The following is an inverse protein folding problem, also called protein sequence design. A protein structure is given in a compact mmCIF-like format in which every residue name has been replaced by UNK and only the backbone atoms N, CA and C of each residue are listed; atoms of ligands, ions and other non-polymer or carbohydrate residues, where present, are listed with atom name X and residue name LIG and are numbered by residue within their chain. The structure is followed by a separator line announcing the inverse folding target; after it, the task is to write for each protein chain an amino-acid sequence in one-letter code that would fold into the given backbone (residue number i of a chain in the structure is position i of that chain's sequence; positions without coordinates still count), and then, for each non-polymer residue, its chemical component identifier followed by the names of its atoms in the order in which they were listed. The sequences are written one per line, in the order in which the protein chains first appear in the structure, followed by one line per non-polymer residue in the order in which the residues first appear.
data_IF_496613954983
#
_entry.id   IF_496613954983
#
_cell.length_a   1.000
_cell.length_b   1.000
_cell.length_c   1.000
_cell.angle_alpha   90.00
_cell.angle_beta   90.00
_cell.angle_gamma   90.00
#
_symmetry.space_group_name_H-M   'P 1'
#
loop_
_entity.id
_entity.type
_entity.pdbx_description
1 polymer ?
#
# COMPACT_ATOMS: atom_id res chain seq x y z
N UNK A 1 -56.46 -58.31 6.30
CA UNK A 1 -56.33 -57.01 6.29
C UNK A 1 -55.51 -56.67 7.00
N UNK A 2 -54.10 -57.51 7.11
CA UNK A 2 -52.54 -56.84 7.92
C UNK A 2 -52.55 -55.87 7.76
N UNK A 3 -51.98 -54.95 9.19
CA UNK A 3 -51.23 -53.47 9.27
C UNK A 3 -50.08 -54.30 8.99
N UNK A 4 -49.21 -53.22 8.15
CA UNK A 4 -47.65 -53.47 7.80
C UNK A 4 -46.58 -53.83 9.29
N UNK A 5 -45.74 -55.14 9.35
CA UNK A 5 -44.71 -55.06 10.21
C UNK A 5 -44.18 -54.01 10.28
N UNK A 6 -44.05 -52.89 9.90
CA UNK A 6 -42.52 -51.64 9.75
C UNK A 6 -42.50 -51.12 11.26
N UNK A 7 -44.02 -51.26 11.89
CA UNK A 7 -44.09 -50.61 13.36
C UNK A 7 -43.39 -51.24 14.35
N UNK A 8 -43.27 -52.52 14.21
CA UNK A 8 -42.78 -53.44 15.62
C UNK A 8 -41.43 -53.08 15.71
N UNK A 9 -40.24 -53.19 14.33
CA UNK A 9 -38.97 -52.83 14.74
C UNK A 9 -38.71 -51.64 15.27
N UNK A 10 -39.02 -50.74 15.48
CA UNK A 10 -39.30 -48.99 15.63
C UNK A 10 -38.85 -49.40 17.47
N UNK A 11 -39.74 -49.89 17.89
CA UNK A 11 -39.84 -49.83 19.57
C UNK A 11 -39.02 -50.88 20.46
N UNK A 12 -38.23 -51.75 19.28
CA UNK A 12 -37.38 -52.32 19.94
C UNK A 12 -35.93 -52.36 19.98
N UNK A 13 -35.50 -51.13 19.45
CA UNK A 13 -34.21 -50.77 19.64
C UNK A 13 -33.96 -49.45 20.01
N UNK A 14 -34.60 -49.36 21.28
CA UNK A 14 -34.69 -48.23 22.08
C UNK A 14 -34.14 -48.75 23.79
N UNK A 15 -34.04 -50.15 23.88
CA UNK A 15 -33.36 -50.69 25.41
C UNK A 15 -32.07 -50.86 25.49
N UNK A 16 -31.43 -51.39 24.36
CA UNK A 16 -29.99 -52.43 24.47
C UNK A 16 -29.02 -51.02 24.05
N UNK A 17 -28.56 -50.21 24.75
CA UNK A 17 -26.93 -50.38 24.62
C UNK A 17 -26.33 -49.39 25.22
N UNK A 18 -26.13 -50.65 26.53
CA UNK A 18 -25.26 -50.09 28.01
C UNK A 18 -24.00 -50.46 26.85
N UNK A 19 -23.14 -49.20 26.78
CA UNK A 19 -21.43 -49.30 27.17
C UNK A 19 -20.80 -50.14 25.88
N UNK A 20 -20.75 -48.73 24.77
CA UNK A 20 -19.88 -48.79 24.15
C UNK A 20 -19.07 -47.38 23.93
N UNK A 21 -17.90 -47.35 24.51
CA UNK A 21 -17.15 -45.98 24.56
C UNK A 21 -16.69 -45.78 23.21
N UNK A 22 -17.11 -44.65 22.36
CA UNK A 22 -17.25 -44.23 20.92
C UNK A 22 -15.68 -43.21 20.93
N UNK A 23 -14.84 -43.98 20.79
CA UNK A 23 -13.64 -42.86 20.18
C UNK A 23 -14.62 -41.58 19.59
N UNK A 24 -14.17 -40.24 19.59
CA UNK A 24 -14.57 -39.25 18.84
C UNK A 24 -14.65 -39.54 17.69
N UNK A 25 -15.61 -38.95 16.75
CA UNK A 25 -15.85 -39.44 15.10
C UNK A 25 -14.73 -37.90 14.61
N UNK A 26 -13.52 -38.00 14.13
CA UNK A 26 -12.38 -37.23 13.75
C UNK A 26 -13.28 -36.61 12.16
N UNK A 27 -14.70 -36.54 12.41
CA UNK A 27 -14.92 -35.84 11.85
C UNK A 27 -15.84 -34.35 11.88
N UNK A 28 -16.08 -34.30 13.71
CA UNK A 28 -16.72 -33.30 14.29
C UNK A 28 -15.74 -32.19 14.48
N UNK A 29 -16.07 -31.37 13.67
CA UNK A 29 -15.45 -29.64 13.79
C UNK A 29 -15.94 -29.34 15.39
N UNK A 30 -14.57 -28.91 16.04
CA UNK A 30 -14.46 -28.49 17.13
C UNK A 30 -15.34 -26.74 17.44
N UNK A 31 -16.84 -27.16 18.39
CA UNK A 31 -17.01 -25.90 18.88
C UNK A 31 -16.28 -24.13 18.40
N UNK A 32 -15.11 -24.39 18.82
CA UNK A 32 -14.27 -23.43 18.47
C UNK A 32 -13.84 -22.88 17.13
N UNK A 33 -13.60 -23.84 16.24
CA UNK A 33 -13.85 -23.91 14.82
C UNK A 33 -15.07 -23.51 14.64
N UNK A 34 -16.31 -23.79 14.62
CA UNK A 34 -17.45 -23.78 14.59
C UNK A 34 -17.99 -22.38 14.92
N UNK A 35 -17.42 -21.50 16.04
CA UNK A 35 -17.26 -20.10 16.47
C UNK A 35 -16.43 -19.54 15.64
N UNK A 36 -15.46 -19.40 15.15
CA UNK A 36 -14.26 -19.03 14.46
C UNK A 36 -14.84 -19.09 12.95
N UNK A 37 -15.18 -19.80 12.45
CA UNK A 37 -16.65 -19.94 10.95
C UNK A 37 -17.56 -18.74 11.29
N UNK A 38 -18.36 -19.02 12.24
CA UNK A 38 -18.93 -17.86 12.27
C UNK A 38 -18.69 -16.24 12.12
N UNK A 39 -17.58 -16.01 12.76
CA UNK A 39 -16.87 -14.74 13.09
C UNK A 39 -16.11 -14.41 12.06
N UNK A 40 -15.71 -15.68 10.77
CA UNK A 40 -14.92 -14.93 9.81
C UNK A 40 -16.50 -15.34 8.55
N UNK A 41 -17.61 -15.43 8.77
CA UNK A 41 -18.48 -14.91 7.88
C UNK A 41 -19.28 -13.28 8.35
N UNK A 42 -19.24 -13.10 9.68
CA UNK A 42 -19.60 -12.11 10.01
C UNK A 42 -18.48 -11.15 9.54
N UNK A 43 -17.23 -11.33 9.61
CA UNK A 43 -16.48 -10.37 9.44
C UNK A 43 -16.57 -9.73 7.89
N UNK A 44 -16.85 -10.81 6.41
CA UNK A 44 -16.95 -10.62 5.35
C UNK A 44 -18.19 -10.31 5.30
N UNK A 45 -19.36 -10.22 6.01
CA UNK A 45 -20.45 -9.81 5.59
C UNK A 45 -20.69 -8.36 6.46
N UNK A 46 -19.37 -8.09 7.14
CA UNK A 46 -19.39 -6.62 7.41
C UNK A 46 -18.37 -5.98 6.71
N UNK A 47 -17.33 -6.53 6.07
CA UNK A 47 -16.63 -5.92 4.57
C UNK A 47 -17.42 -6.03 3.38
N UNK A 48 -18.48 -6.42 3.14
CA UNK A 48 -18.88 -6.48 1.69
C UNK A 48 -19.82 -5.28 1.99
N UNK A 49 -20.64 -4.94 3.74
CA UNK A 49 -21.44 -3.48 3.82
C UNK A 49 -19.92 -2.45 3.77
N UNK A 50 -19.00 -2.47 3.57
CA UNK A 50 -17.87 -1.58 3.57
C UNK A 50 -17.76 -0.71 5.66
N UNK A 51 -17.73 -1.69 6.35
CA UNK A 51 -17.70 -1.44 7.65
C UNK A 51 -16.58 -2.36 7.63
N UNK A 52 -15.13 -1.33 7.42
CA UNK A 52 -14.00 -2.15 7.67
C UNK A 52 -13.91 -1.79 9.51
N UNK A 53 -14.35 -1.03 10.34
CA UNK A 53 -13.90 -1.28 11.79
C UNK A 53 -14.03 -3.23 12.35
N UNK A 54 -15.46 -2.89 12.35
CA UNK A 54 -16.22 -4.19 12.65
C UNK A 54 -15.83 -5.32 11.71
N UNK A 55 -15.43 -5.48 10.50
CA UNK A 55 -14.73 -6.40 9.87
C UNK A 55 -13.46 -6.98 10.80
N UNK A 56 -13.04 -6.07 10.38
CA UNK A 56 -11.26 -5.94 11.64
C UNK A 56 -11.38 -6.80 12.80
N UNK A 57 -12.30 -6.30 13.80
CA UNK A 57 -12.60 -6.79 14.84
C UNK A 57 -13.19 -8.23 14.98
N UNK A 58 -14.22 -8.53 13.90
CA UNK A 58 -14.41 -9.81 13.46
C UNK A 58 -13.16 -10.97 13.37
N UNK A 59 -12.69 -10.98 12.46
CA UNK A 59 -11.54 -11.06 11.99
C UNK A 59 -10.45 -11.65 12.79
N UNK A 60 -10.36 -10.92 14.09
CA UNK A 60 -9.17 -10.99 15.00
C UNK A 60 -9.68 -11.55 15.79
N UNK A 61 -11.24 -12.04 15.76
CA UNK A 61 -12.05 -12.62 17.51
C UNK A 61 -12.02 -14.43 16.56
N UNK A 62 -12.36 -14.48 15.05
CA UNK A 62 -12.01 -15.32 14.95
C UNK A 62 -10.89 -16.62 14.88
N UNK A 63 -9.33 -15.57 14.44
CA UNK A 63 -8.56 -16.35 14.94
C UNK A 63 -7.85 -16.38 16.03
N UNK A 64 -8.57 -15.60 17.17
CA UNK A 64 -8.30 -15.69 18.63
C UNK A 64 -9.11 -17.05 19.06
N UNK A 65 -10.12 -17.27 18.54
CA UNK A 65 -10.54 -18.89 18.24
C UNK A 65 -10.31 -19.83 18.13
N UNK A 66 -10.18 -19.68 16.78
CA UNK A 66 -9.38 -21.28 15.82
C UNK A 66 -7.79 -20.36 15.25
N UNK A 67 -6.61 -20.83 15.93
CA UNK A 67 -5.37 -20.36 15.14
C UNK A 67 -5.56 -20.78 13.61
N UNK A 68 -5.73 -21.88 13.61
CA UNK A 68 -6.26 -22.60 11.69
C UNK A 68 -7.13 -21.83 10.93
N UNK A 69 -7.95 -21.02 11.50
CA UNK A 69 -8.57 -19.97 10.71
C UNK A 69 -7.74 -19.21 9.53
N UNK A 70 -6.99 -19.91 8.88
CA UNK A 70 -5.92 -18.92 7.86
C UNK A 70 -6.69 -18.14 6.70
N UNK A 71 -7.84 -18.35 6.20
CA UNK A 71 -8.37 -17.09 5.96
C UNK A 71 -8.88 -16.27 5.98
N UNK A 72 -8.94 -15.61 7.75
CA UNK A 72 -9.42 -14.59 8.35
C UNK A 72 -8.14 -13.75 8.33
N UNK A 73 -6.90 -14.30 8.27
CA UNK A 73 -5.19 -13.68 8.23
C UNK A 73 -4.98 -13.12 7.16
N UNK A 74 -5.62 -14.00 6.01
CA UNK A 74 -5.24 -13.53 4.74
C UNK A 74 -5.93 -12.63 4.28
N UNK A 75 -7.20 -12.16 4.77
CA UNK A 75 -8.52 -11.46 4.60
C UNK A 75 -7.89 -10.02 5.27
N UNK A 76 -7.45 -10.02 6.42
CA UNK A 76 -6.49 -9.50 7.36
C UNK A 76 -5.55 -8.54 6.44
N UNK A 77 -4.73 -9.23 6.03
CA UNK A 77 -3.49 -8.65 5.64
C UNK A 77 -3.95 -8.18 4.07
N UNK A 78 -4.46 -8.72 3.45
CA UNK A 78 -5.18 -9.03 1.79
C UNK A 78 -5.56 -7.14 1.89
N UNK A 79 -6.29 -7.01 2.89
CA UNK A 79 -7.49 -5.62 2.88
C UNK A 79 -6.44 -4.39 3.70
N UNK A 80 -5.35 -4.56 3.99
CA UNK A 80 -4.58 -3.92 4.63
C UNK A 80 -5.00 -3.47 5.79
N UNK A 81 -6.00 -4.37 6.49
CA UNK A 81 -6.56 -3.70 7.65
C UNK A 81 -6.24 -3.17 8.91
N UNK A 82 -4.72 -3.87 9.04
CA UNK A 82 -3.88 -3.40 10.01
C UNK A 82 -2.79 -2.37 9.80
N UNK A 83 -1.74 -2.07 10.44
CA UNK A 83 -0.68 -1.00 10.55
C UNK A 83 0.37 -2.60 10.83
N UNK A 84 1.49 -2.10 10.38
CA UNK A 84 2.69 -3.50 10.25
C UNK A 84 2.86 -3.60 12.33
N UNK A 85 2.54 -2.16 12.94
CA UNK A 85 2.86 -2.97 14.32
C UNK A 85 1.69 -3.25 14.61
N UNK A 86 0.64 -3.06 14.62
CA UNK A 86 -0.55 -4.17 14.75
C UNK A 86 -0.65 -5.66 14.62
N UNK A 87 0.33 -5.57 13.42
CA UNK A 87 0.26 -7.13 12.77
C UNK A 87 0.93 -8.24 13.82
N UNK A 88 1.68 -7.55 13.82
CA UNK A 88 3.01 -7.59 15.05
C UNK A 88 2.35 -8.15 16.33
N UNK A 89 2.30 -7.37 16.75
CA UNK A 89 1.18 -7.10 18.08
C UNK A 89 0.15 -8.23 18.33
N UNK A 90 -0.41 -7.80 17.12
CA UNK A 90 -1.45 -9.03 17.22
C UNK A 90 -1.52 -10.46 16.76
N UNK A 91 -0.13 -10.84 15.96
CA UNK A 91 0.28 -12.21 15.97
C UNK A 91 0.87 -12.95 17.55
N UNK A 92 1.79 -11.90 17.92
CA UNK A 92 2.32 -11.79 19.00
C UNK A 92 1.25 -12.24 20.20
N UNK A 93 -0.39 -12.02 19.94
CA UNK A 93 -1.20 -11.86 21.12
C UNK A 93 -1.72 -13.14 20.44
N UNK A 94 -1.27 -13.89 19.72
CA UNK A 94 -2.26 -15.15 19.47
C UNK A 94 -1.82 -16.45 19.82
N UNK A 95 -3.07 -16.87 20.93
CA UNK A 95 -2.76 -18.01 21.46
C UNK A 95 -2.50 -19.51 21.06
N UNK A 96 -1.18 -19.70 20.18
CA UNK A 96 -0.67 -20.60 19.24
C UNK A 96 -0.51 -21.72 20.59
N UNK A 97 0.75 -21.10 21.36
CA UNK A 97 0.87 -22.13 22.62
C UNK A 97 -0.09 -22.99 23.44
N UNK A 98 -1.44 -22.21 22.75
CA UNK A 98 -2.61 -23.11 23.68
C UNK A 98 -3.03 -23.78 22.71
N UNK A 99 -2.85 -23.95 21.68
CA UNK A 99 -4.27 -25.03 20.85
C UNK A 99 -3.12 -25.81 20.15
N UNK A 100 -1.78 -25.73 19.79
CA UNK A 100 -0.89 -26.01 18.95
C UNK A 100 0.23 -27.20 19.83
N UNK A 101 0.83 -28.22 19.14
CA UNK A 101 2.07 -28.62 19.40
C UNK A 101 3.09 -27.14 19.22
N UNK A 102 4.24 -28.11 20.17
CA UNK A 102 5.53 -26.98 19.86
C UNK A 102 6.37 -26.67 18.41
N UNK A 103 5.54 -27.94 17.52
CA UNK A 103 6.16 -28.10 16.29
C UNK A 103 4.91 -26.96 15.24
N UNK A 104 4.19 -27.62 15.98
CA UNK A 104 3.02 -26.27 14.83
C UNK A 104 2.95 -24.58 15.18
N UNK A 105 3.26 -24.69 16.76
CA UNK A 105 3.31 -23.20 16.97
C UNK A 105 4.62 -22.47 16.22
N UNK A 106 5.80 -22.85 16.22
CA UNK A 106 7.05 -22.77 15.29
C UNK A 106 6.28 -22.66 13.82
N UNK A 107 5.99 -24.13 13.40
CA UNK A 107 5.82 -23.37 11.77
C UNK A 107 4.69 -22.88 11.21
N UNK A 108 3.34 -22.51 11.98
CA UNK A 108 2.76 -21.58 11.73
C UNK A 108 3.48 -19.89 12.43
N UNK A 109 3.51 -19.71 13.28
CA UNK A 109 4.23 -18.53 13.53
C UNK A 109 5.39 -18.29 12.71
N UNK A 110 6.29 -19.31 12.08
CA UNK A 110 6.52 -18.93 10.68
C UNK A 110 6.23 -18.26 9.43
N UNK A 111 4.91 -18.72 9.18
CA UNK A 111 4.01 -18.89 7.70
C UNK A 111 3.53 -17.43 8.06
N UNK A 112 2.52 -17.04 9.42
CA UNK A 112 2.66 -15.95 9.30
C UNK A 112 3.33 -14.95 9.39
N UNK A 113 4.48 -15.00 10.19
CA UNK A 113 5.03 -14.10 10.48
C UNK A 113 5.74 -13.72 8.91
N UNK A 114 6.11 -14.79 7.61
CA UNK A 114 6.47 -14.36 6.29
C UNK A 114 5.07 -14.21 5.64
N UNK A 115 4.16 -13.55 5.76
CA UNK A 115 2.97 -12.96 5.24
C UNK A 115 2.70 -11.62 6.14
N UNK A 116 3.48 -11.34 7.07
CA UNK A 116 3.41 -10.35 7.55
C UNK A 116 4.54 -9.25 7.29
N UNK A 117 5.83 -9.53 6.42
CA UNK A 117 7.16 -8.91 6.32
C UNK A 117 7.16 -7.91 5.27
N UNK A 118 6.05 -7.28 4.99
CA UNK A 118 6.22 -6.27 3.61
C UNK A 118 6.97 -5.18 4.23
N UNK A 119 7.30 -4.66 5.37
CA UNK A 119 7.46 -2.87 6.21
C UNK A 119 8.49 -3.54 6.70
N UNK A 120 9.13 -4.75 7.53
CA UNK A 120 10.67 -4.79 8.09
C UNK A 120 11.71 -4.44 7.54
N UNK A 121 12.94 -4.20 7.98
CA UNK A 121 14.50 -4.48 7.34
C UNK A 121 14.70 -5.63 6.81
N UNK A 122 14.65 -6.06 5.46
CA UNK A 122 14.78 -7.22 4.87
C UNK A 122 16.47 -7.92 5.72
N UNK A 123 16.29 -8.91 7.20
CA UNK A 123 16.67 -9.13 7.43
C UNK A 123 17.07 -10.30 6.64
N UNK A 124 18.09 -11.57 6.59
CA UNK A 124 18.57 -12.48 6.35
C UNK A 124 17.32 -13.32 7.06
N UNK A 125 16.67 -14.55 5.83
CA UNK A 125 15.84 -15.31 6.64
C UNK A 125 16.36 -16.72 6.75
N UNK A 126 16.52 -16.87 8.18
CA UNK A 126 16.85 -17.81 8.39
C UNK A 126 15.53 -18.65 8.88
N UNK A 127 15.37 -19.77 7.71
CA UNK A 127 14.51 -21.27 7.68
C UNK A 127 15.07 -21.71 9.25
N UNK A 128 14.34 -21.87 9.67
CA UNK A 128 14.51 -22.85 10.99
C UNK A 128 14.99 -24.46 10.71
N UNK A 129 15.43 -25.17 10.92
CA UNK A 129 16.31 -25.90 10.76
C UNK A 129 15.21 -26.92 10.89
N UNK A 130 14.12 -26.85 11.77
CA UNK A 130 12.96 -27.77 11.87
C UNK A 130 12.18 -27.35 10.23
N UNK A 131 12.16 -26.74 9.66
CA UNK A 131 11.26 -26.78 8.32
C UNK A 131 12.20 -26.32 7.06
N UNK A 132 13.54 -27.08 6.93
CA UNK A 132 14.37 -27.20 5.95
C UNK A 132 14.00 -27.60 4.91
N UNK A 133 12.50 -28.64 4.77
CA UNK A 133 12.09 -29.43 3.87
C UNK A 133 11.02 -28.67 3.12
N UNK A 134 10.86 -27.46 3.69
CA UNK A 134 9.72 -26.39 3.12
C UNK A 134 10.75 -25.55 2.48
N UNK A 135 11.84 -25.72 1.94
CA UNK A 135 12.69 -24.90 1.03
C UNK A 135 12.38 -24.72 -0.36
N UNK A 136 12.05 -25.74 -0.26
CA UNK A 136 10.79 -25.69 -2.31
C UNK A 136 9.57 -25.59 -2.45
N UNK A 137 8.86 -25.19 -1.24
CA UNK A 137 7.75 -24.78 -1.22
C UNK A 137 7.70 -23.32 -2.01
N UNK A 138 6.91 -23.25 -2.97
CA UNK A 138 6.25 -21.77 -3.92
C UNK A 138 6.08 -20.58 -2.80
N UNK A 139 5.23 -20.53 -2.05
CA UNK A 139 5.65 -19.47 -1.14
C UNK A 139 6.67 -19.01 -0.26
N UNK A 140 7.38 -20.00 -0.15
CA UNK A 140 8.80 -19.54 0.60
C UNK A 140 9.55 -18.95 0.01
N UNK A 141 10.09 -19.67 -1.69
CA UNK A 141 10.77 -18.91 -2.29
C UNK A 141 10.15 -17.82 -3.24
N UNK A 142 8.61 -17.50 -3.40
CA UNK A 142 8.28 -16.50 -3.73
C UNK A 142 9.00 -14.71 -2.49
N UNK A 143 8.60 -15.16 -1.08
CA UNK A 143 8.89 -14.29 0.45
C UNK A 143 10.26 -14.27 -0.01
N UNK A 144 11.01 -15.21 0.05
CA UNK A 144 12.49 -15.03 -0.45
C UNK A 144 12.84 -13.97 -1.71
N UNK A 145 12.41 -14.10 -2.84
CA UNK A 145 12.33 -13.48 -3.96
C UNK A 145 12.00 -11.95 -3.64
N UNK A 146 10.99 -11.81 -2.48
CA UNK A 146 10.10 -10.36 -2.44
C UNK A 146 11.67 -9.56 -1.69
N UNK A 147 11.81 -10.40 -0.58
CA UNK A 147 13.19 -9.87 -0.06
C UNK A 147 13.92 -9.19 -1.03
N UNK A 148 14.70 -9.94 -1.87
CA UNK A 148 15.59 -10.37 -2.88
C UNK A 148 15.01 -8.34 -3.67
N UNK A 149 13.86 -8.48 -4.17
CA UNK A 149 13.33 -7.13 -4.64
C UNK A 149 13.36 -5.90 -3.95
N UNK A 150 12.74 -6.37 -2.68
CA UNK A 150 13.38 -4.85 -1.58
C UNK A 150 14.45 -4.63 -1.41
N UNK A 151 15.68 -5.87 -1.37
CA UNK A 151 16.80 -5.44 -1.60
C UNK A 151 17.62 -5.00 -2.64
N UNK A 152 16.84 -4.32 -3.89
CA UNK A 152 17.18 -4.46 -5.22
C UNK A 152 18.20 -5.06 -5.98
N UNK A 153 18.13 -6.37 -5.08
CA UNK A 153 18.74 -7.41 -6.20
C UNK A 153 17.61 -8.11 -6.83
N UNK A 154 17.55 -7.07 -8.42
CA UNK A 154 16.52 -7.84 -9.34
C UNK A 154 17.17 -8.99 -9.89
N UNK A 155 18.04 -9.55 -10.20
CA UNK A 155 19.08 -10.62 -10.80
C UNK A 155 18.82 -11.78 -10.42
N UNK A 156 18.73 -11.64 -8.39
CA UNK A 156 18.39 -12.78 -7.94
C UNK A 156 16.77 -12.93 -8.01
N UNK A 157 16.12 -11.85 -7.65
CA UNK A 157 14.95 -11.98 -7.99
C UNK A 157 14.40 -12.38 -9.03
N UNK A 158 14.55 -12.31 -10.16
CA UNK A 158 14.02 -12.82 -11.24
C UNK A 158 14.26 -14.59 -11.52
N UNK A 159 15.25 -14.92 -10.89
CA UNK A 159 16.01 -16.16 -11.00
C UNK A 159 14.90 -17.11 -10.39
N UNK A 160 14.53 -16.46 -9.00
CA UNK A 160 13.54 -16.96 -8.14
C UNK A 160 11.92 -17.15 -8.84
N UNK A 161 11.85 -16.02 -9.03
CA UNK A 161 10.16 -15.69 -9.56
C UNK A 161 10.20 -16.64 -11.02
N UNK A 162 11.39 -16.41 -11.80
CA UNK A 162 11.22 -17.46 -12.97
C UNK A 162 11.10 -18.96 -12.50
N UNK A 163 11.42 -19.50 -12.28
CA UNK A 163 11.77 -20.82 -11.32
C UNK A 163 10.10 -20.76 -10.55
N UNK A 164 9.39 -19.87 -9.94
CA UNK A 164 8.64 -20.11 -9.43
C UNK A 164 7.21 -19.96 -10.85
N UNK A 165 7.28 -19.54 -11.56
CA UNK A 165 6.39 -19.26 -12.52
C UNK A 165 6.41 -20.47 -13.96
N UNK A 166 7.39 -21.04 -13.66
CA UNK A 166 7.90 -22.79 -14.23
C UNK A 166 6.73 -23.56 -13.49
N UNK A 167 6.64 -24.15 -12.44
CA UNK A 167 5.82 -24.77 -11.84
C UNK A 167 4.26 -24.24 -11.33
N UNK A 168 4.40 -23.14 -11.02
CA UNK A 168 2.98 -22.41 -11.25
C UNK A 168 3.40 -21.89 -11.87
N UNK A 169 2.86 -21.19 -12.82
CA UNK A 169 2.46 -19.70 -14.21
C UNK A 169 1.28 -19.08 -12.82
N UNK A 170 0.66 -19.08 -12.25
CA UNK A 170 -0.43 -18.12 -12.21
C UNK A 170 -0.09 -18.04 -10.69
N UNK A 171 0.97 -18.31 -9.61
CA UNK A 171 0.84 -18.06 -8.31
C UNK A 171 0.20 -16.53 -7.86
N UNK A 172 -0.68 -16.01 -7.14
CA UNK A 172 -0.76 -14.54 -7.15
C UNK A 172 -0.13 -14.01 -6.28
N UNK A 173 0.56 -14.14 -5.17
CA UNK A 173 1.79 -13.48 -4.71
C UNK A 173 2.72 -13.54 -5.80
N UNK A 174 3.26 -13.82 -6.76
CA UNK A 174 4.65 -14.21 -7.42
C UNK A 174 4.81 -13.30 -8.63
N UNK A 175 2.78 -13.53 -9.20
CA UNK A 175 2.66 -11.88 -9.98
C UNK A 175 3.39 -10.97 -9.88
N UNK A 176 2.70 -10.08 -8.82
CA UNK A 176 2.98 -8.60 -8.94
C UNK A 176 4.46 -8.41 -8.90
N UNK A 177 5.30 -9.22 -8.15
CA UNK A 177 7.37 -9.07 -7.56
C UNK A 177 7.74 -9.21 -9.28
N UNK A 178 7.12 -10.14 -9.91
CA UNK A 178 7.57 -10.88 -11.33
C UNK A 178 7.53 -9.57 -12.19
N UNK A 179 6.30 -9.26 -12.30
CA UNK A 179 5.65 -7.85 -13.23
C UNK A 179 6.86 -6.87 -12.93
N UNK A 180 6.89 -6.35 -11.37
CA UNK A 180 7.62 -5.20 -11.30
C UNK A 180 9.43 -5.70 -11.20
N UNK A 181 9.79 -6.75 -11.32
CA UNK A 181 11.30 -7.36 -11.37
C UNK A 181 11.36 -7.21 -13.08
N UNK A 182 10.34 -7.97 -14.03
CA UNK A 182 10.78 -6.85 -15.07
C UNK A 182 10.52 -5.91 -16.13
N UNK A 183 9.75 -5.49 -15.74
CA UNK A 183 9.55 -3.86 -15.74
C UNK A 183 11.21 -3.32 -15.62
N UNK A 184 12.08 -3.05 -14.01
CA UNK A 184 13.15 -3.00 -13.74
C UNK A 184 13.97 -3.59 -14.31
N UNK A 185 14.41 -4.87 -14.97
CA UNK A 185 15.02 -5.04 -15.69
C UNK A 185 14.92 -4.99 -17.15
N UNK A 186 14.15 -4.32 -17.48
CA UNK A 186 13.53 -3.69 -19.18
C UNK A 186 13.15 -4.45 -20.01
N UNK A 187 12.94 -6.18 -19.31
CA UNK A 187 12.37 -7.02 -20.33
C UNK A 187 11.11 -6.85 -20.80
N UNK A 188 10.63 -5.95 -22.21
CA UNK A 188 9.39 -5.71 -22.53
C UNK A 188 8.90 -7.30 -23.24
N UNK A 189 9.86 -7.53 -23.79
CA UNK A 189 9.11 -9.03 -24.75
C UNK A 189 8.33 -10.08 -23.94
N UNK A 190 9.15 -10.18 -22.27
CA UNK A 190 8.37 -11.24 -21.64
C UNK A 190 7.23 -10.82 -20.65
N UNK A 191 7.27 -9.59 -20.25
CA UNK A 191 6.21 -8.74 -20.16
C UNK A 191 4.85 -8.01 -20.97
N UNK A 192 5.16 -8.37 -22.31
CA UNK A 192 4.33 -8.23 -23.31
C UNK A 192 3.33 -9.87 -23.55
N UNK A 193 4.29 -11.43 -23.53
CA UNK A 193 3.51 -12.39 -23.48
C UNK A 193 3.15 -12.90 -22.45
N UNK A 194 3.17 -12.49 -21.12
CA UNK A 194 3.07 -12.71 -20.03
C UNK A 194 1.57 -11.87 -19.47
N UNK A 195 1.48 -10.62 -19.85
CA UNK A 195 0.02 -9.61 -19.92
C UNK A 195 -0.32 -10.12 -20.65
N UNK A 196 -0.84 -10.34 -21.72
CA UNK A 196 -1.10 -10.97 -22.41
C UNK A 196 -2.00 -11.88 -22.25
N UNK A 197 -1.30 -13.12 -22.06
CA UNK A 197 -1.26 -14.64 -21.51
C UNK A 197 -2.57 -14.21 -20.49
N UNK A 198 -2.33 -13.51 -19.66
CA UNK A 198 -3.15 -13.23 -18.07
C UNK A 198 -4.34 -12.64 -18.31
N UNK A 199 -4.61 -11.70 -19.58
CA UNK A 199 -5.61 -10.99 -19.65
C UNK A 199 -6.82 -12.07 -20.23
N UNK A 200 -6.14 -13.02 -21.10
CA UNK A 200 -6.83 -14.16 -21.69
C UNK A 200 -7.35 -15.09 -20.66
N UNK A 201 -6.92 -15.34 -20.04
CA UNK A 201 -7.06 -16.44 -18.85
C UNK A 201 -7.91 -15.84 -17.72
N UNK A 202 -7.27 -14.86 -17.54
CA UNK A 202 -8.07 -14.01 -16.30
C UNK A 202 -8.50 -12.42 -16.38
N UNK A 203 -9.20 -12.17 -17.42
CA UNK A 203 -9.92 -10.97 -17.28
C UNK A 203 -10.69 -10.51 -16.14
N UNK A 204 -11.06 -10.47 -15.19
CA UNK A 204 -11.68 -10.34 -14.31
C UNK A 204 -10.50 -9.76 -12.92
N UNK A 205 -9.52 -10.42 -13.41
CA UNK A 205 -8.24 -10.37 -12.23
C UNK A 205 -7.56 -9.23 -12.48
N UNK A 206 -7.28 -8.63 -11.29
CA UNK A 206 -6.81 -6.76 -11.65
C UNK A 206 -4.91 -7.52 -11.96
N UNK A 207 -4.68 -8.02 -11.03
CA UNK A 207 -2.78 -8.60 -11.86
C UNK A 207 -2.79 -8.10 -13.19
N UNK A 208 -3.73 -8.67 -13.86
CA UNK A 208 -3.73 -9.45 -15.16
C UNK A 208 -3.66 -7.53 -16.10
N UNK A 209 -4.58 -6.75 -15.81
CA UNK A 209 -4.80 -5.40 -16.34
C UNK A 209 -3.22 -4.48 -15.85
N UNK A 210 -3.13 -4.80 -14.58
CA UNK A 210 -1.84 -4.02 -14.21
C UNK A 210 -0.48 -4.65 -15.11
N UNK A 211 0.09 -6.00 -15.09
CA UNK A 211 0.46 -6.33 -16.18
C UNK A 211 0.78 -5.85 -17.44
N UNK A 212 -0.65 -5.65 -17.73
CA UNK A 212 -0.60 -4.80 -19.56
C UNK A 212 0.10 -3.24 -19.09
N UNK A 213 -0.60 -2.62 -18.51
CA UNK A 213 -0.65 -1.32 -17.97
C UNK A 213 0.94 -1.08 -17.42
N UNK A 214 1.89 -2.29 -16.64
CA UNK A 214 3.01 -2.08 -16.74
C UNK A 214 3.58 -1.80 -18.04
N UNK A 215 3.69 -3.04 -18.43
CA UNK A 215 3.88 -3.16 -20.14
C UNK A 215 3.90 -1.74 -20.99
N UNK A 216 3.05 -1.16 -21.03
CA UNK A 216 2.69 -0.01 -21.65
C UNK A 216 3.25 1.37 -21.31
N UNK A 217 3.43 1.14 -19.97
CA UNK A 217 4.38 2.38 -19.24
C UNK A 217 5.74 1.98 -19.66
N UNK A 218 6.70 1.04 -19.30
CA UNK A 218 7.65 0.79 -19.75
C UNK A 218 7.91 0.92 -21.82
N UNK A 219 7.15 0.94 -22.67
CA UNK A 219 7.30 0.94 -23.80
C UNK A 219 7.12 2.56 -23.88
N UNK A 220 6.32 3.38 -23.06
CA UNK A 220 6.81 5.03 -22.94
C UNK A 220 6.04 5.74 -24.07
N UNK A 221 5.07 5.21 -25.19
CA UNK A 221 4.99 5.69 -27.01
C UNK A 221 3.42 5.91 -26.47
N UNK A 222 2.65 5.10 -25.49
CA UNK A 222 1.40 4.93 -25.12
C UNK A 222 0.79 4.94 -23.84
N UNK A 223 1.20 6.04 -23.06
CA UNK A 223 0.48 5.94 -21.47
C UNK A 223 -0.56 6.57 -21.53
N UNK A 224 -1.60 6.94 -22.58
CA UNK A 224 -2.85 6.91 -22.43
C UNK A 224 -3.64 5.52 -22.36
N UNK A 225 -3.16 4.39 -22.73
CA UNK A 225 -3.34 3.27 -23.30
C UNK A 225 -3.27 2.80 -21.64
N UNK A 226 -1.82 2.87 -21.19
CA UNK A 226 -1.37 2.34 -19.91
C UNK A 226 -2.65 2.83 -18.88
N UNK A 227 -3.04 4.16 -18.80
CA UNK A 227 -4.01 4.75 -17.90
C UNK A 227 -5.35 3.98 -18.04
N UNK A 228 -5.96 3.66 -19.32
CA UNK A 228 -6.88 2.75 -19.11
C UNK A 228 -6.89 1.54 -18.64
N UNK A 229 -6.10 0.75 -19.21
CA UNK A 229 -5.87 -0.68 -18.06
C UNK A 229 -5.69 -0.25 -16.90
N UNK A 230 -4.45 0.46 -16.06
CA UNK A 230 -4.24 0.29 -14.93
C UNK A 230 -5.72 1.00 -13.80
N UNK A 231 -6.60 1.87 -14.52
CA UNK A 231 -7.54 2.43 -14.02
C UNK A 231 -8.58 1.16 -14.00
N UNK A 232 -8.59 0.72 -15.20
CA UNK A 232 -9.38 -1.16 -15.13
C UNK A 232 -9.12 -1.37 -14.11
N UNK A 233 -7.81 -1.36 -13.81
CA UNK A 233 -7.14 -2.72 -12.95
C UNK A 233 -7.45 -2.30 -11.23
N UNK A 234 -7.90 -0.99 -11.11
CA UNK A 234 -8.11 0.10 -9.72
C UNK A 234 -9.95 -0.35 -9.53
N UNK A 235 -10.53 -0.48 -10.80
CA UNK A 235 -12.22 -0.67 -10.63
C UNK A 235 -12.54 -2.00 -10.20
N UNK A 236 -11.65 -3.20 -10.55
CA UNK A 236 -11.88 -4.18 -10.35
C UNK A 236 -11.55 -4.63 -8.88
N UNK A 237 -10.51 -3.78 -8.18
CA UNK A 237 -10.03 -4.09 -7.12
C UNK A 237 -9.69 -2.56 -6.30
N UNK A 238 -10.37 -2.11 -5.76
CA UNK A 238 -9.52 -0.89 -5.12
C UNK A 238 -8.37 -0.84 -3.88
N UNK A 239 -8.45 -2.48 -3.10
CA UNK A 239 -7.60 -2.58 -2.65
C UNK A 239 -6.15 -2.64 -3.05
N UNK A 240 -6.14 -2.78 -4.52
CA UNK A 240 -5.05 -3.72 -5.05
C UNK A 240 -3.93 -2.55 -5.55
N UNK A 241 -2.70 -2.33 -4.24
CA UNK A 241 -2.22 -0.67 -4.46
C UNK A 241 -1.35 -1.17 -5.15
N UNK A 242 -0.57 -2.05 -5.58
CA UNK A 242 0.21 -2.14 -6.96
C UNK A 242 -0.11 -1.12 -7.95
N UNK A 243 -1.42 -1.52 -8.30
CA UNK A 243 -2.18 -0.64 -9.35
C UNK A 243 -2.24 0.76 -9.06
N UNK A 244 -2.62 0.83 -7.94
CA UNK A 244 -2.48 2.57 -7.66
C UNK A 244 -1.54 3.27 -7.96
N UNK A 245 -0.55 2.87 -7.38
CA UNK A 245 1.22 3.46 -7.82
C UNK A 245 1.19 4.02 -9.41
N UNK A 246 1.44 2.49 -10.15
CA UNK A 246 1.48 2.36 -11.49
C UNK A 246 0.80 3.43 -12.16
N UNK A 247 -0.45 3.51 -11.62
CA UNK A 247 -1.55 4.73 -12.04
C UNK A 247 -1.19 6.42 -11.86
N UNK A 248 -0.34 6.37 -10.47
CA UNK A 248 0.56 7.56 -10.45
C UNK A 248 1.38 7.66 -11.46
N UNK A 249 2.08 7.02 -11.32
CA UNK A 249 2.98 6.63 -11.98
C UNK A 249 3.43 7.32 -13.34
N UNK A 250 2.09 6.69 -13.99
CA UNK A 250 1.24 7.20 -15.94
C UNK A 250 1.11 8.92 -15.73
N UNK A 251 0.34 9.27 -14.67
CA UNK A 251 -0.11 10.65 -14.84
C UNK A 251 1.52 11.66 -14.32
N UNK A 252 2.64 11.10 -13.67
CA UNK A 252 3.39 11.80 -13.47
C UNK A 252 4.52 12.40 -14.38
N UNK A 253 4.80 10.76 -15.42
CA UNK A 253 5.42 10.85 -17.03
C UNK A 253 4.53 11.83 -17.21
N UNK A 254 3.43 12.36 -17.86
CA UNK A 254 2.52 13.63 -18.63
C UNK A 254 2.32 14.73 -17.78
N UNK A 255 3.16 14.44 -16.58
CA UNK A 255 3.23 15.67 -15.63
C UNK A 255 1.58 16.04 -15.34
N UNK A 256 0.62 15.30 -15.09
CA UNK A 256 -0.63 15.67 -14.44
C UNK A 256 -0.10 15.54 -12.83
N UNK A 257 0.39 16.48 -12.30
CA UNK A 257 0.64 16.17 -10.87
C UNK A 257 -0.70 16.19 -9.71
N UNK A 258 -1.73 16.72 -10.32
CA UNK A 258 -3.02 16.33 -8.76
C UNK A 258 -3.64 14.93 -9.31
N UNK A 259 -3.89 14.73 -10.35
CA UNK A 259 -4.13 13.30 -10.53
C UNK A 259 -3.23 12.38 -10.42
N UNK A 260 -1.83 12.41 -10.49
CA UNK A 260 -0.98 12.13 -9.64
C UNK A 260 -1.06 11.75 -8.45
N UNK A 261 -0.91 12.90 -7.49
CA UNK A 261 -0.95 13.02 -6.17
C UNK A 261 -2.38 12.14 -5.47
N UNK A 262 -3.51 12.47 -6.34
CA UNK A 262 -4.51 11.91 -5.98
C UNK A 262 -4.07 10.62 -6.24
N UNK A 263 -3.93 9.73 -7.35
CA UNK A 263 -3.53 8.07 -7.21
C UNK A 263 -2.42 7.78 -5.96
N UNK A 264 -1.24 8.59 -5.48
CA UNK A 264 -0.48 8.11 -4.66
C UNK A 264 -0.97 8.08 -3.20
N UNK A 265 -1.73 9.19 -3.28
CA UNK A 265 -2.70 9.45 -1.99
C UNK A 265 -3.48 8.71 -1.54
N UNK A 266 -3.91 7.83 -2.33
CA UNK A 266 -5.24 6.82 -2.22
C UNK A 266 -3.97 5.44 -1.96
N UNK A 267 -2.91 5.47 -2.94
CA UNK A 267 -2.26 4.01 -2.27
C UNK A 267 -1.58 4.26 -1.33
N UNK A 268 -1.26 5.39 -0.54
CA UNK A 268 -0.71 5.60 0.69
C UNK A 268 -1.40 5.51 1.66
N UNK A 269 -2.89 5.94 1.40
CA UNK A 269 -3.84 5.34 2.10
C UNK A 269 -4.24 3.51 2.45
N UNK A 270 -4.01 3.43 1.34
CA UNK A 270 -4.38 1.46 1.19
C UNK A 270 -3.42 0.85 2.43
N UNK A 271 -2.00 1.33 1.94
CA UNK A 271 -0.66 1.02 2.75
C UNK A 271 -0.49 2.08 3.69
N UNK A 272 -1.16 1.70 5.22
CA UNK A 272 -1.00 2.15 6.29
C UNK A 272 0.46 2.36 6.66
N UNK A 273 1.26 3.16 6.49
CA UNK A 273 2.32 2.49 6.83
C UNK A 273 3.60 4.51 6.36
N UNK A 274 2.49 5.28 5.71
CA UNK A 274 3.18 6.52 5.60
C UNK A 274 4.09 7.39 5.96
N UNK A 275 3.85 7.06 7.78
CA UNK A 275 4.42 7.63 9.09
C UNK A 275 5.84 7.23 9.28
N UNK A 276 6.05 6.24 8.86
CA UNK A 276 7.03 5.32 8.77
C UNK A 276 8.39 5.32 7.50
N UNK A 277 7.60 5.78 6.38
CA UNK A 277 7.95 6.00 5.59
C UNK A 277 9.60 7.00 5.43
N UNK A 278 9.46 7.69 5.89
CA UNK A 278 10.97 8.80 6.02
C UNK A 278 11.94 7.74 6.82
N UNK A 279 11.97 6.86 7.81
CA UNK A 279 12.91 6.12 8.15
C UNK A 279 13.38 4.96 7.05
N UNK A 280 12.16 3.83 6.41
CA UNK A 280 11.98 3.58 5.06
C UNK A 280 13.07 3.95 4.16
N UNK A 281 12.97 5.66 3.55
CA UNK A 281 13.55 6.17 2.65
C UNK A 281 14.86 6.33 3.11
N UNK A 282 15.15 6.69 4.60
CA UNK A 282 16.29 6.91 5.12
C UNK A 282 17.24 5.91 4.95
N UNK A 283 16.62 4.54 5.24
CA UNK A 283 17.38 3.24 5.47
C UNK A 283 17.97 2.78 4.15
N UNK A 284 16.90 2.84 3.05
CA UNK A 284 17.22 2.77 1.97
C UNK A 284 18.19 3.62 0.84
N UNK A 285 18.16 4.95 1.18
CA UNK A 285 19.21 5.62 0.99
C UNK A 285 20.53 5.37 1.85
N UNK A 286 20.46 4.91 3.18
CA UNK A 286 21.84 4.38 3.72
C UNK A 286 22.02 2.52 2.73
N UNK A 287 21.60 2.22 2.72
CA UNK A 287 22.19 0.77 1.74
C UNK A 287 22.08 1.08 0.04
N UNK A 288 21.83 1.82 -0.66
CA UNK A 288 22.06 2.35 -1.58
C UNK A 288 23.34 2.94 -1.52
N UNK A 289 23.82 4.19 -0.81
CA UNK A 289 25.02 4.43 -0.33
C UNK A 289 26.07 3.31 0.18
N UNK A 290 26.03 2.07 0.63
CA UNK A 290 26.70 1.07 0.87
C UNK A 290 26.80 -0.14 -0.05
N UNK A 291 25.93 0.28 -1.23
CA UNK A 291 26.23 -0.64 -2.61
C UNK A 291 27.46 0.13 -2.95
N UNK A 292 27.43 1.29 -3.35
CA UNK A 292 28.45 2.26 -3.94
C UNK A 292 28.79 1.97 -5.96
N UNK A 293 28.37 3.27 -6.11
CA UNK A 293 29.16 2.95 -7.31
C UNK A 293 28.27 3.15 -8.40
N UNK A 294 27.29 1.90 -8.32
CA UNK A 294 26.55 0.94 -9.44
C UNK A 294 25.34 2.08 -9.75
N UNK A 295 24.63 3.21 -8.48
CA UNK A 295 23.31 3.00 -8.29
C UNK A 295 23.58 4.56 -9.59
N UNK A 296 22.90 4.46 -10.66
CA UNK A 296 22.97 6.07 -11.28
C UNK A 296 22.21 7.25 -10.85
N UNK A 297 23.44 8.44 -10.72
CA UNK A 297 22.42 9.90 -10.05
C UNK A 297 20.88 10.34 -10.58
N UNK A 298 20.52 9.47 -11.80
CA UNK A 298 19.09 9.86 -11.95
C UNK A 298 18.43 9.27 -11.30
N UNK A 299 19.08 7.85 -10.39
CA UNK A 299 17.85 7.24 -9.03
C UNK A 299 18.37 7.99 -8.13
N UNK A 300 18.51 9.07 -7.43
CA UNK A 300 19.19 9.62 -6.47
C UNK A 300 17.59 10.80 -6.47
N UNK A 301 17.58 11.13 -7.59
CA UNK A 301 17.03 12.71 -7.67
C UNK A 301 15.42 11.97 -6.64
N UNK A 302 14.83 11.49 -7.47
CA UNK A 302 13.42 10.84 -7.05
C UNK A 302 13.16 10.52 -5.78
N UNK A 303 14.68 9.67 -5.19
CA UNK A 303 14.61 9.51 -3.49
C UNK A 303 14.42 10.64 -2.72
N UNK A 304 15.62 11.53 -3.05
CA UNK A 304 15.24 12.76 -2.49
C UNK A 304 14.13 13.93 -2.71
N UNK A 305 13.67 13.56 -3.61
CA UNK A 305 12.56 14.53 -3.47
C UNK A 305 11.15 13.46 -2.94
N UNK A 306 11.08 12.59 -3.35
CA UNK A 306 9.89 11.59 -2.73
C UNK A 306 10.52 12.11 -0.42
N UNK A 307 11.54 12.19 -0.25
CA UNK A 307 12.24 12.31 1.41
C UNK A 307 11.36 13.78 1.63
N UNK A 308 11.97 14.67 0.35
CA UNK A 308 11.21 15.98 0.43
C UNK A 308 9.68 15.94 1.13
N UNK A 309 9.11 15.10 0.42
CA UNK A 309 7.74 15.29 0.44
C UNK A 309 7.03 14.53 1.76
N UNK A 310 7.59 13.65 1.64
CA UNK A 310 7.27 12.96 3.10
C UNK A 310 7.69 13.85 4.20
N UNK A 311 9.07 14.53 4.76
CA UNK A 311 9.16 15.50 5.95
C UNK A 311 8.15 16.84 5.85
N UNK A 312 7.73 17.17 4.59
CA UNK A 312 6.71 18.55 4.60
C UNK A 312 5.62 17.79 4.91
N UNK A 313 5.02 16.19 4.71
CA UNK A 313 3.47 15.93 5.26
C UNK A 313 4.01 15.75 6.84
N UNK A 314 4.98 15.48 7.27
CA UNK A 314 5.41 15.27 8.91
C UNK A 314 5.86 17.00 9.33
N UNK A 315 5.54 17.77 8.46
CA UNK A 315 5.43 19.42 9.16
C UNK A 315 7.29 19.41 9.56
N UNK A 316 8.43 19.01 8.45
CA UNK A 316 9.48 18.99 9.34
C UNK A 316 10.01 19.96 7.46
N UNK A 317 9.54 21.02 8.01
CA UNK A 317 9.69 21.83 6.56
C UNK A 317 11.49 22.13 6.12
N UNK A 318 12.17 22.91 7.38
CA UNK A 318 13.47 22.61 7.02
C UNK A 318 14.49 21.54 6.59
N UNK A 319 13.75 20.25 6.96
CA UNK A 319 14.55 18.85 6.28
C UNK A 319 14.33 19.03 4.98
N UNK A 320 13.13 19.03 4.98
CA UNK A 320 12.34 19.05 3.61
C UNK A 320 12.71 19.51 2.42
N UNK A 321 13.45 21.21 2.75
CA UNK A 321 13.73 21.74 1.23
C UNK A 321 15.66 21.27 1.41
N UNK A 322 16.10 21.10 2.24
CA UNK A 322 17.53 20.29 2.27
C UNK A 322 17.59 19.02 1.52
N UNK A 323 16.79 18.13 1.83
CA UNK A 323 16.15 17.20 0.81
C UNK A 323 16.16 17.65 -0.91
N UNK A 324 14.89 18.19 -1.15
CA UNK A 324 14.65 19.13 -2.45
C UNK A 324 16.25 19.52 -3.19
N UNK A 325 16.88 20.42 -2.28
CA UNK A 325 18.06 21.06 -2.61
C UNK A 325 18.93 20.24 -3.18
N UNK A 326 19.30 19.02 -2.11
CA UNK A 326 20.38 17.95 -2.81
C UNK A 326 19.98 17.20 -3.97
N UNK A 327 18.25 17.42 -4.19
CA UNK A 327 17.55 16.63 -5.63
C UNK A 327 17.70 17.43 -6.67
N UNK A 328 18.04 19.18 -6.58
CA UNK A 328 18.60 20.06 -7.12
C UNK A 328 19.97 20.11 -7.83
N UNK A 329 21.11 19.37 -6.74
CA UNK A 329 22.10 19.35 -7.22
C UNK A 329 22.54 18.16 -8.41
N UNK A 330 21.78 17.26 -8.18
CA UNK A 330 21.20 16.01 -8.92
C UNK A 330 21.33 16.39 -10.62
N UNK A 331 19.94 17.16 -10.11
CA UNK A 331 19.41 18.10 -11.52
C UNK A 331 18.65 19.23 -11.31
N UNK A 332 19.57 19.76 -11.62
CA UNK A 332 19.29 21.75 -11.58
C UNK A 332 18.41 22.11 -12.42
N UNK A 333 17.84 21.29 -13.72
CA UNK A 333 16.61 22.19 -14.34
C UNK A 333 15.14 21.04 -13.79
N UNK A 334 15.33 20.72 -13.08
CA UNK A 334 13.70 19.97 -12.87
C UNK A 334 12.85 20.80 -12.16
N UNK A 335 12.14 21.13 -13.03
CA UNK A 335 10.85 22.22 -12.91
C UNK A 335 10.07 21.89 -11.70
N UNK A 336 9.24 21.00 -11.44
CA UNK A 336 8.52 20.49 -10.32
C UNK A 336 9.33 20.51 -9.07
N UNK A 337 10.96 20.01 -8.85
CA UNK A 337 11.41 20.26 -7.94
C UNK A 337 11.40 21.74 -6.94
N UNK A 338 11.44 22.89 -8.05
CA UNK A 338 11.66 23.99 -7.71
C UNK A 338 9.70 24.45 -7.35
N UNK A 339 9.32 24.26 -7.77
CA UNK A 339 7.75 24.03 -7.36
C UNK A 339 6.97 23.66 -6.22
N UNK A 340 7.73 22.63 -5.70
CA UNK A 340 7.50 22.02 -4.48
C UNK A 340 8.86 22.76 -3.45
N UNK A 341 9.51 23.51 -3.90
CA UNK A 341 10.51 24.26 -2.82
C UNK A 341 9.29 24.83 -2.35
N UNK A 342 8.49 25.92 -3.45
CA UNK A 342 8.44 27.24 -3.69
C UNK A 342 6.96 27.20 -2.69
N UNK A 343 6.54 26.19 -2.96
CA UNK A 343 5.18 25.08 -2.05
C UNK A 343 5.45 25.21 -0.61
N UNK A 344 7.04 24.57 -0.19
CA UNK A 344 7.43 24.70 0.83
C UNK A 344 7.79 25.77 1.78
N UNK A 345 7.96 26.92 1.20
CA UNK A 345 8.21 28.36 1.57
C UNK A 345 6.82 28.70 1.88
N UNK A 346 5.73 28.15 0.90
CA UNK A 346 4.56 29.01 1.53
C UNK A 346 4.01 28.40 2.83
N UNK A 347 4.27 27.02 2.56
CA UNK A 347 3.48 26.65 3.83
C UNK A 347 4.49 26.87 5.43
N UNK A 348 5.41 27.47 4.96
CA UNK A 348 6.16 28.01 6.27
C UNK A 348 5.86 29.77 6.51
N UNK A 349 5.42 30.42 5.58
CA UNK A 349 4.83 31.90 5.49
C UNK A 349 6.07 32.54 4.50
N UNK A 350 7.24 32.24 3.91
CA UNK A 350 7.59 33.13 3.33
C UNK A 350 7.38 32.96 2.13
N UNK A 351 6.28 34.17 1.78
CA UNK A 351 5.80 34.18 0.55
C UNK A 351 6.78 34.75 -0.81
N UNK A 352 7.59 35.31 -0.04
CA UNK A 352 8.62 36.34 -1.26
C UNK A 352 9.28 35.20 -1.35
N UNK A 353 10.08 33.84 -0.67
CA UNK A 353 10.73 33.25 -1.33
C UNK A 353 10.05 32.17 -2.38
N UNK A 354 8.77 31.87 -1.79
CA UNK A 354 8.01 31.18 -2.43
C UNK A 354 7.86 31.47 -3.86
N UNK A 355 7.09 32.83 -3.98
CA UNK A 355 7.20 33.89 -5.57
C UNK A 355 8.08 33.37 -6.95
N UNK A 356 9.46 33.72 -6.07
CA UNK A 356 10.99 33.79 -6.64
C UNK A 356 11.03 32.15 -7.33
N UNK A 357 10.58 31.12 -6.41
CA UNK A 357 10.39 29.59 -6.88
C UNK A 357 9.72 29.17 -7.80
N UNK A 358 8.60 29.83 -7.25
CA UNK A 358 7.34 29.25 -8.43
C UNK A 358 7.92 30.06 -9.64
N UNK A 359 8.01 31.29 -9.83
CA UNK A 359 8.56 31.66 -11.10
C UNK A 359 9.75 30.98 -11.97
N UNK A 360 10.67 30.88 -11.19
CA UNK A 360 11.94 29.64 -11.64
C UNK A 360 11.32 28.76 -11.65
N UNK A 361 10.27 28.09 -11.55
CA UNK A 361 10.00 26.90 -12.04
C UNK A 361 8.58 27.09 -13.23
N UNK A 362 8.17 28.12 -13.40
CA UNK A 362 7.51 28.32 -14.24
C UNK A 362 8.18 28.72 -15.48
N UNK A 363 9.10 29.38 -15.36
CA UNK A 363 10.41 29.68 -16.60
C UNK A 363 11.17 28.34 -17.13
N UNK A 364 10.83 27.29 -16.30
CA UNK A 364 11.37 26.39 -16.84
C UNK A 364 10.35 25.28 -17.74
N UNK A 365 9.27 25.56 -17.11
CA UNK A 365 8.09 24.80 -17.86
C UNK A 365 6.73 25.72 -17.24
N UNK A 366 6.47 26.09 -18.55
CA UNK A 366 5.21 26.95 -18.75
C UNK A 366 3.42 26.24 -17.93
N UNK A 367 3.96 25.86 -18.95
CA UNK A 367 2.26 24.83 -18.12
C UNK A 367 1.85 24.26 -17.43
N UNK A 368 2.49 24.23 -15.89
CA UNK A 368 2.19 23.79 -14.85
C UNK A 368 1.33 24.81 -14.24
N UNK A 369 -0.03 23.86 -13.87
CA UNK A 369 -0.93 24.91 -13.56
C UNK A 369 -1.12 24.84 -12.08
N UNK A 370 -0.21 24.07 -11.32
CA UNK A 370 -0.07 24.08 -9.54
C UNK A 370 0.71 24.95 -9.65
N UNK A 371 1.86 25.28 -10.40
CA UNK A 371 2.77 26.40 -9.73
C UNK A 371 1.83 27.80 -9.95
N UNK A 372 1.37 28.20 -11.10
CA UNK A 372 0.34 29.02 -11.43
C UNK A 372 -0.75 29.16 -10.07
N UNK A 373 -1.26 28.59 -9.81
CA UNK A 373 -2.65 28.45 -8.85
C UNK A 373 -1.51 28.78 -7.64
N UNK A 374 -0.96 28.11 -7.17
CA UNK A 374 -0.07 28.42 -5.89
C UNK A 374 0.97 29.91 -5.81
N UNK A 375 1.46 30.38 -7.27
CA UNK A 375 2.07 31.86 -7.39
C UNK A 375 1.00 32.56 -7.22
N UNK A 376 0.17 32.76 -7.87
CA UNK A 376 -1.45 33.91 -7.53
C UNK A 376 -1.46 33.55 -6.33
N UNK A 377 -1.77 32.83 -5.49
CA UNK A 377 -2.09 32.25 -4.05
C UNK A 377 -1.23 33.39 -3.11
N UNK A 378 0.49 33.16 -3.17
CA UNK A 378 1.46 33.36 -2.42
C UNK A 378 1.24 35.02 -3.10
N UNK A 379 0.85 35.78 -3.91
CA UNK A 379 1.16 36.83 -4.33
C UNK A 379 0.07 37.30 -3.61
N UNK A 380 -1.40 37.08 -3.40
CA UNK A 380 -2.21 38.05 -2.65
C UNK A 380 -2.31 37.67 -1.31
N UNK A 381 -1.39 36.54 -0.44
CA UNK A 381 -1.13 36.56 0.47
C UNK A 381 0.32 37.84 0.94
N UNK A 382 1.09 37.58 -0.09
CA UNK A 382 2.05 38.66 0.18
C UNK A 382 1.87 39.86 0.16
N UNK A 383 0.72 40.51 -0.92
CA UNK A 383 0.38 41.38 -0.85
C UNK A 383 -0.95 41.90 0.34
N UNK A 384 -1.31 40.79 0.73
CA UNK A 384 -2.15 41.22 2.39
C UNK A 384 -1.74 41.39 3.42
N UNK A 385 -0.34 40.74 3.23
CA UNK A 385 0.90 40.83 4.37
C UNK A 385 1.62 42.58 4.21
N UNK A 386 1.43 43.25 3.62
CA UNK A 386 2.17 44.57 3.07
C UNK A 386 0.98 45.41 3.41
N UNK A 387 0.97 46.22 4.86
CA UNK A 387 0.21 46.99 5.23
C UNK A 387 -0.29 48.43 3.95
N UNK A 388 -1.52 48.63 3.95
CA UNK A 388 -1.52 49.49 2.84
C UNK A 388 -1.03 50.89 2.93
N UNK A 389 -0.19 50.97 2.14
CA UNK A 389 0.45 52.34 1.97
C UNK A 389 -0.10 53.62 2.31
N UNK A 390 -0.20 54.14 3.21
CA UNK A 390 -0.70 54.96 3.79
C UNK A 390 -0.21 56.20 2.43
N UNK A 391 -0.91 56.56 1.92
CA UNK A 391 -0.47 57.82 0.97
C UNK A 391 -1.13 57.43 -0.54
N UNK A 392 -2.13 57.19 -0.93
CA UNK A 392 -2.92 58.10 -1.58
C UNK A 392 -4.72 58.56 -1.17
N UNK A 393 -4.49 59.66 -0.98
CA UNK A 393 -5.87 60.70 -0.84
C UNK A 393 -6.38 60.47 -2.58
N UNK A 394 -7.88 61.17 -2.33
CA UNK A 394 -8.54 61.36 -3.63
C UNK A 394 -8.42 60.53 -5.13
N UNK A 395 -9.50 59.57 -5.06
CA UNK A 395 -10.57 59.47 -5.96
C UNK A 395 -11.89 59.02 -5.58
N UNK A 396 -13.17 59.22 -4.80
CA UNK A 396 -14.61 58.83 -4.40
C UNK A 396 -14.83 58.16 -5.60
N UNK A 397 -15.08 56.82 -6.06
CA UNK A 397 -16.47 56.23 -6.83
C UNK A 397 -16.92 55.15 -5.86
N UNK A 398 -18.40 54.92 -6.04
CA UNK A 398 -19.59 54.72 -4.64
C UNK A 398 -19.59 52.96 -4.80
N UNK A 399 -19.43 52.58 -3.79
CA UNK A 399 -19.96 51.84 -2.76
C UNK A 399 -20.95 50.42 -3.01
N UNK A 400 -20.35 49.43 -3.04
CA UNK A 400 -21.85 48.63 -3.64
C UNK A 400 -21.54 47.43 -2.20
N UNK A 401 -22.26 47.42 -1.09
CA UNK A 401 -22.31 47.25 0.63
C UNK A 401 -21.66 46.04 0.77
N UNK A 402 -21.22 45.65 1.45
CA UNK A 402 -20.95 44.85 2.41
C UNK A 402 -22.07 43.78 3.19
N UNK A 403 -22.13 42.80 3.09
CA UNK A 403 -22.67 41.76 4.16
C UNK A 403 -21.47 41.67 5.32
N UNK A 404 -21.85 41.35 6.76
CA UNK A 404 -20.89 41.47 7.43
C UNK A 404 -20.13 39.76 8.28
N UNK A 405 -19.00 39.93 8.92
CA UNK A 405 -18.98 38.43 9.21
C UNK A 405 -18.56 38.42 10.25
N UNK A 406 -19.42 36.77 10.40
CA UNK A 406 -19.31 36.45 11.76
C UNK A 406 -18.31 36.63 13.10
N UNK A 407 -19.06 37.04 14.25
CA UNK A 407 -18.46 37.41 15.38
C UNK A 407 -17.78 36.03 16.08
N UNK A 408 -16.51 35.48 16.38
CA UNK A 408 -15.79 34.53 16.95
C UNK A 408 -15.97 35.32 18.62
N UNK A 409 -16.87 34.24 19.54
CA UNK A 409 -16.62 34.71 20.73
C UNK A 409 -15.48 34.26 21.43
N UNK A 410 -14.13 35.05 22.00
CA UNK A 410 -13.65 34.86 22.36
C UNK A 410 -14.08 34.51 24.38
N UNK A 411 -14.24 33.51 24.60
CA UNK A 411 -14.08 32.45 26.17
C UNK A 411 -12.46 32.94 26.64
N UNK A 412 -12.27 34.32 27.52
CA UNK A 412 -11.30 34.50 28.22
C UNK A 412 -11.07 33.22 29.58
N UNK A 413 -10.03 33.11 29.52
CA UNK A 413 -9.03 31.89 30.89
C UNK A 413 -9.20 33.29 31.87
N UNK A 414 -9.43 33.03 33.41
CA UNK A 414 -9.15 33.84 34.50
C UNK A 414 -9.44 32.72 35.77
N UNK A 415 -7.97 33.13 36.00
CA UNK A 415 -7.00 32.68 37.54
C UNK A 415 -7.65 30.77 37.83
#
# INVERSE_FOLDING_TARGET
MEEPASKKLLDQSVKEDHGIQQSPKDWEMSPASIDSSICLLRGKIYDAMDNRPLATSSYKEALKLDVYCFEAFDLLTSHHMLTAQEEKDFLDSLPLSQQCTEEEDELLHFLFENKLKKYNKPSDMVVPEMVNGLQDNLDVVVSIAERHYYNCDFKMCYKLTSMVMVKDPFHANCLPVHIGTLVELSKANELFYLSHKLVDLYPNNPVSWFAVGCYYLMVGHKNEHARRYLSKATTLERTYGPAWIAYGHSFAVESEHDQAMAAYFTAAQLMKGWKTAEKLFLDAMDKIKAIGNEVTVDKWEPLLNNLGHVCRKLKKYDQALEYHRQALVLIPQHASTYSVIGYVHSLMGDFESAIDYFHTALGLKRDDTFSVTMLGHCIEMYIGDTDAYIGQTSYMGPHRALSPPFEFHHSSFNL
#
